data_IF_172896484809
#
_entry.id   IF_172896484809
#
_cell.length_a   1.000
_cell.length_b   1.000
_cell.length_c   1.000
_cell.angle_alpha   90.00
_cell.angle_beta   90.00
_cell.angle_gamma   90.00
#
_symmetry.space_group_name_H-M   'P 1'
#
loop_
_entity.id
_entity.type
_entity.pdbx_description
1 polymer ?
#
# COMPACT_ATOMS: atom_id res chain seq x y z
N UNK A 1 74.69 -20.35 -28.42
CA UNK A 1 74.29 -19.84 -27.29
C UNK A 1 72.31 -19.22 -27.59
N UNK A 2 71.73 -20.17 -27.52
CA UNK A 2 70.26 -19.60 -28.01
C UNK A 2 69.52 -18.95 -27.34
N UNK A 3 69.24 -17.49 -27.40
CA UNK A 3 68.41 -16.71 -26.76
C UNK A 3 67.07 -16.84 -27.07
N UNK A 4 65.72 -17.77 -25.87
CA UNK A 4 64.78 -17.59 -25.87
C UNK A 4 64.51 -16.37 -25.03
N UNK A 5 63.70 -15.67 -25.78
CA UNK A 5 62.76 -14.20 -25.49
C UNK A 5 61.42 -14.15 -25.51
N UNK A 6 60.68 -14.64 -24.11
CA UNK A 6 59.16 -14.72 -24.28
C UNK A 6 58.45 -13.45 -24.88
N UNK A 7 57.27 -14.02 -25.34
CA UNK A 7 56.49 -13.48 -25.36
C UNK A 7 55.42 -12.88 -24.06
N UNK A 8 54.82 -11.30 -23.74
CA UNK A 8 53.94 -11.72 -22.91
C UNK A 8 52.65 -11.21 -23.20
N UNK A 9 51.78 -12.39 -23.09
CA UNK A 9 50.71 -12.35 -23.16
C UNK A 9 50.28 -11.18 -22.70
N UNK A 10 49.43 -9.95 -23.07
CA UNK A 10 48.11 -9.40 -22.66
C UNK A 10 47.10 -9.67 -22.36
N UNK A 11 46.96 -9.84 -21.25
CA UNK A 11 45.34 -9.95 -20.69
C UNK A 11 44.49 -9.05 -20.59
N UNK A 12 43.52 -8.52 -21.23
CA UNK A 12 42.40 -7.68 -21.08
C UNK A 12 41.64 -8.47 -20.23
N UNK A 13 41.56 -8.03 -19.26
CA UNK A 13 40.82 -8.17 -18.06
C UNK A 13 39.34 -6.83 -18.61
N UNK A 14 38.08 -8.00 -18.65
CA UNK A 14 36.59 -7.57 -19.60
C UNK A 14 36.15 -6.90 -17.68
N UNK A 15 36.49 -6.04 -17.39
CA UNK A 15 35.56 -5.00 -16.39
C UNK A 15 34.24 -5.56 -16.91
N UNK A 16 33.78 -6.32 -15.77
CA UNK A 16 32.06 -6.70 -15.88
C UNK A 16 31.87 -5.79 -15.19
N UNK A 17 30.74 -4.99 -15.95
CA UNK A 17 30.28 -3.60 -15.21
C UNK A 17 29.29 -4.34 -14.12
N UNK A 18 29.19 -4.22 -13.14
CA UNK A 18 27.77 -4.87 -11.98
C UNK A 18 27.05 -4.24 -12.59
N UNK A 19 25.82 -4.40 -13.26
CA UNK A 19 24.47 -3.64 -13.71
C UNK A 19 24.50 -3.05 -12.05
N UNK A 20 24.16 -1.90 -12.39
CA UNK A 20 23.42 -0.64 -10.91
C UNK A 20 22.42 -1.81 -10.17
N UNK A 21 22.83 -1.11 -9.02
CA UNK A 21 21.81 -1.69 -8.05
C UNK A 21 20.57 -1.03 -8.83
N UNK A 22 19.36 -2.02 -8.65
CA UNK A 22 18.27 -1.49 -8.57
C UNK A 22 17.70 -0.32 -8.12
N UNK A 23 16.90 0.75 -8.62
CA UNK A 23 17.01 1.96 -7.74
C UNK A 23 16.62 1.87 -6.81
N UNK A 24 16.98 2.63 -5.81
CA UNK A 24 17.20 2.78 -4.07
C UNK A 24 15.24 2.91 -4.37
N UNK A 25 14.55 3.06 -3.28
CA UNK A 25 13.05 3.34 -2.83
C UNK A 25 12.97 4.63 -3.32
N UNK A 26 11.99 5.18 -4.03
CA UNK A 26 11.66 6.34 -3.88
C UNK A 26 11.21 7.16 -2.68
N UNK A 27 11.76 7.92 -1.97
CA UNK A 27 11.02 8.63 -0.68
C UNK A 27 9.82 9.04 -0.74
N UNK A 28 8.49 8.96 0.09
CA UNK A 28 7.98 10.06 -0.18
C UNK A 28 7.25 10.65 1.57
N UNK A 29 6.60 11.39 1.51
CA UNK A 29 5.96 12.15 2.95
C UNK A 29 4.22 11.02 2.25
N UNK A 30 3.76 10.70 3.27
CA UNK A 30 2.29 10.03 3.77
C UNK A 30 1.77 11.20 4.80
N UNK A 31 0.53 11.20 4.17
CA UNK A 31 -0.59 11.98 5.63
C UNK A 31 -1.74 11.13 5.46
N UNK A 32 -2.21 10.94 6.47
CA UNK A 32 -3.44 10.01 6.80
C UNK A 32 -4.69 11.09 7.46
N UNK A 33 -5.66 11.23 6.37
CA UNK A 33 -6.48 12.43 7.15
C UNK A 33 -7.62 11.49 8.05
N UNK A 34 -7.84 12.29 9.29
CA UNK A 34 -8.78 12.55 10.55
C UNK A 34 -10.10 12.49 10.11
N UNK A 35 -10.85 12.68 9.08
CA UNK A 35 -12.08 12.85 8.62
C UNK A 35 -11.69 12.72 6.89
N UNK A 36 -13.02 12.68 6.08
CA UNK A 36 -13.20 13.27 4.98
C UNK A 36 -13.55 14.25 4.95
N UNK A 37 -13.89 14.51 3.56
CA UNK A 37 -14.66 15.88 2.61
C UNK A 37 -15.58 16.27 4.04
N UNK A 38 -16.36 15.11 3.86
CA UNK A 38 -18.02 15.33 4.62
C UNK A 38 -17.99 15.96 6.17
N UNK A 39 -16.21 15.45 6.57
CA UNK A 39 -16.19 15.43 8.10
C UNK A 39 -16.66 14.09 8.90
N UNK A 40 -16.75 13.06 8.04
CA UNK A 40 -17.04 11.99 8.65
C UNK A 40 -15.50 11.60 9.13
N UNK A 41 -15.68 10.64 10.39
CA UNK A 41 -14.29 9.82 10.99
C UNK A 41 -13.82 9.08 9.84
N UNK A 42 -12.67 8.91 9.49
CA UNK A 42 -11.82 7.82 8.92
C UNK A 42 -11.58 7.06 9.63
N UNK A 43 -11.74 5.43 9.34
CA UNK A 43 -11.93 4.03 10.01
C UNK A 43 -10.27 3.96 10.01
N UNK A 44 -9.27 4.43 9.15
CA UNK A 44 -7.66 4.40 9.45
C UNK A 44 -7.01 6.40 9.49
N UNK A 45 -6.20 6.45 10.18
CA UNK A 45 -6.24 7.80 10.71
C UNK A 45 -4.63 7.61 11.25
N UNK A 46 -4.40 8.81 11.62
CA UNK A 46 -3.11 9.45 11.53
C UNK A 46 -3.10 9.07 13.07
N UNK A 47 -1.83 8.91 13.72
CA UNK A 47 -1.58 8.85 15.62
C UNK A 47 -1.44 10.61 15.99
N UNK A 48 -1.66 11.36 14.92
CA UNK A 48 -1.88 12.99 15.35
C UNK A 48 -0.86 13.77 15.26
N UNK A 49 0.36 13.25 15.03
CA UNK A 49 1.98 14.16 14.93
C UNK A 49 2.16 14.38 13.77
N UNK A 50 1.45 14.88 12.73
CA UNK A 50 1.73 15.36 11.51
C UNK A 50 2.60 14.15 10.80
N UNK A 51 2.79 14.85 9.39
CA UNK A 51 2.86 14.11 8.44
C UNK A 51 4.23 12.78 8.65
N UNK A 52 4.07 11.63 8.10
CA UNK A 52 4.73 10.79 8.26
C UNK A 52 6.45 10.68 7.02
N UNK A 53 7.59 10.87 7.61
CA UNK A 53 8.24 10.96 6.41
C UNK A 53 9.45 9.94 6.48
N UNK A 54 9.49 9.54 5.52
CA UNK A 54 10.81 8.24 5.38
C UNK A 54 12.07 8.24 6.19
N UNK A 55 12.42 7.18 6.98
CA UNK A 55 13.41 7.58 7.66
C UNK A 55 13.63 7.82 8.78
N UNK A 56 12.42 8.58 9.15
CA UNK A 56 11.95 9.76 10.30
C UNK A 56 11.36 8.62 11.50
N UNK A 57 11.64 8.74 12.74
CA UNK A 57 11.19 8.28 13.94
C UNK A 57 10.82 6.63 13.36
N UNK A 58 11.36 6.12 12.65
CA UNK A 58 11.31 4.72 12.39
C UNK A 58 9.83 3.83 11.60
N UNK A 59 9.74 5.32 10.61
CA UNK A 59 8.57 4.89 9.68
C UNK A 59 9.45 4.76 8.21
N UNK A 60 8.62 4.13 7.73
CA UNK A 60 8.96 3.95 6.20
C UNK A 60 7.87 4.65 5.07
N UNK A 61 8.16 4.96 4.08
CA UNK A 61 7.42 5.54 3.52
C UNK A 61 7.76 5.83 1.90
N UNK A 62 7.46 4.90 1.27
CA UNK A 62 8.17 5.13 -0.27
C UNK A 62 7.42 4.59 -1.12
N UNK A 63 7.48 5.04 -2.36
CA UNK A 63 7.18 3.61 -4.13
C UNK A 63 8.50 2.73 -4.31
N UNK A 64 7.99 1.97 -4.13
CA UNK A 64 9.48 0.51 -4.39
C UNK A 64 9.46 -0.12 -5.61
N UNK A 65 9.93 -0.57 -5.92
CA UNK A 65 10.55 -1.61 -7.12
C UNK A 65 9.59 -2.81 -6.54
N UNK A 66 8.30 -3.18 -7.24
CA UNK A 66 8.59 -4.69 -6.92
C UNK A 66 9.49 -6.05 -7.49
N UNK A 67 8.63 -6.86 -6.56
CA UNK A 67 10.05 -8.02 -7.09
C UNK A 67 9.02 -8.95 -8.01
N UNK A 68 8.03 -8.85 -8.41
CA UNK A 68 7.16 -9.80 -9.33
C UNK A 68 6.96 -9.59 -10.91
N UNK A 69 7.13 -8.17 -10.89
CA UNK A 69 7.19 -7.87 -12.52
C UNK A 69 8.45 -6.86 -12.73
N UNK A 70 9.15 -6.21 -11.12
CA UNK A 70 9.92 -5.16 -11.63
C UNK A 70 10.23 -3.56 -11.79
N UNK A 71 8.24 -3.62 -12.39
CA UNK A 71 8.23 -2.29 -12.13
C UNK A 71 8.72 -1.17 -11.14
N UNK A 72 9.17 -0.36 -11.36
CA UNK A 72 10.47 0.37 -10.79
C UNK A 72 9.45 2.11 -10.27
N UNK A 73 9.33 2.11 -8.74
CA UNK A 73 8.43 2.96 -8.30
C UNK A 73 6.72 2.93 -8.78
N UNK A 74 6.59 2.01 -8.84
CA UNK A 74 4.77 1.57 -8.99
C UNK A 74 3.98 0.88 -8.41
N UNK A 75 4.22 0.55 -6.79
CA UNK A 75 3.86 0.48 -5.75
C UNK A 75 3.82 1.61 -4.56
N UNK A 76 3.16 1.73 -3.50
CA UNK A 76 3.32 2.73 -2.27
C UNK A 76 3.58 1.39 -1.16
N UNK A 77 4.67 1.97 -0.31
CA UNK A 77 4.20 1.13 0.72
C UNK A 77 4.98 2.52 2.11
N UNK A 78 3.91 1.70 3.02
CA UNK A 78 4.12 2.83 4.38
C UNK A 78 4.26 1.40 5.38
N UNK A 79 5.26 2.39 6.10
CA UNK A 79 5.66 1.37 7.65
C UNK A 79 5.77 1.89 8.98
N UNK A 80 5.14 2.04 10.14
CA UNK A 80 5.74 1.84 11.49
C UNK A 80 5.77 0.70 12.54
N UNK A 81 6.32 -0.36 11.76
CA UNK A 81 6.34 -1.66 12.33
C UNK A 81 8.16 -1.44 13.64
N UNK A 82 9.09 -0.36 12.83
CA UNK A 82 9.94 -0.38 13.39
C UNK A 82 10.13 1.19 14.19
N UNK A 83 8.47 1.57 14.46
CA UNK A 83 8.94 2.87 15.19
C UNK A 83 8.28 2.94 16.95
N UNK A 84 8.84 3.14 17.54
CA UNK A 84 8.35 3.13 18.71
C UNK A 84 7.46 4.45 19.35
N UNK A 85 7.57 5.73 18.55
CA UNK A 85 6.66 6.91 18.82
C UNK A 85 5.27 7.14 17.30
N UNK A 86 5.23 6.47 16.48
CA UNK A 86 4.37 6.46 15.13
C UNK A 86 3.44 5.30 14.59
N UNK A 87 1.83 5.56 14.52
CA UNK A 87 1.11 4.45 15.15
C UNK A 87 0.47 4.79 14.13
N UNK A 88 -0.42 4.03 13.85
CA UNK A 88 -2.05 4.18 12.83
C UNK A 88 -3.31 3.68 13.36
N UNK A 89 -4.12 4.69 13.89
CA UNK A 89 -5.22 4.47 14.49
C UNK A 89 -6.35 3.09 13.96
N UNK A 90 -6.85 2.32 13.86
CA UNK A 90 -7.71 1.54 13.20
C UNK A 90 -8.95 1.19 13.64
N UNK A 91 -9.92 0.91 13.09
CA UNK A 91 -11.28 1.33 13.53
C UNK A 91 -12.27 -0.25 12.88
N UNK A 92 -12.93 -1.21 13.52
CA UNK A 92 -13.52 -2.03 13.34
C UNK A 92 -15.06 -1.41 13.68
N UNK A 93 -15.53 -0.62 13.57
CA UNK A 93 -16.82 0.04 14.38
C UNK A 93 -17.44 -0.16 13.50
N UNK A 94 -17.39 -0.29 11.76
CA UNK A 94 -18.77 -0.59 11.03
C UNK A 94 -18.73 -1.89 10.32
N UNK A 95 -18.77 -3.33 11.08
CA UNK A 95 -18.79 -4.51 10.67
C UNK A 95 -19.88 -5.15 9.56
N UNK A 96 -19.83 -6.00 8.54
CA UNK A 96 -20.52 -6.41 7.62
C UNK A 96 -20.70 -8.19 8.75
N UNK A 97 -22.24 -7.50 8.19
CA UNK A 97 -22.73 -9.42 9.02
C UNK A 97 -23.14 -10.45 7.72
N UNK A 98 -22.73 -11.33 8.10
CA UNK A 98 -23.39 -12.47 7.11
C UNK A 98 -24.67 -12.49 6.46
N UNK A 99 -25.46 -12.33 7.45
CA UNK A 99 -27.22 -11.51 6.69
C UNK A 99 -27.20 -10.18 5.59
N UNK A 100 -26.23 -9.95 5.76
CA UNK A 100 -25.67 -8.72 4.83
C UNK A 100 -24.90 -8.53 3.94
N UNK A 101 -24.60 -10.03 3.45
CA UNK A 101 -23.18 -10.08 2.30
C UNK A 101 -21.78 -10.25 3.41
N UNK A 102 -21.45 -10.12 3.97
CA UNK A 102 -20.37 -10.68 5.18
C UNK A 102 -20.18 -11.96 5.07
N UNK A 103 -18.80 -12.71 4.80
CA UNK A 103 -18.32 -13.89 4.53
C UNK A 103 -18.28 -14.45 6.05
N UNK A 104 -17.91 -13.96 7.03
CA UNK A 104 -18.06 -14.80 8.62
C UNK A 104 -18.20 -13.84 9.39
N UNK A 105 -18.38 -14.43 10.94
CA UNK A 105 -19.19 -13.17 11.73
C UNK A 105 -18.03 -12.33 12.30
N UNK A 106 -18.01 -11.42 12.28
CA UNK A 106 -17.03 -10.65 12.27
C UNK A 106 -16.69 -10.33 14.03
N UNK A 107 -15.29 -10.52 14.12
CA UNK A 107 -14.50 -10.65 15.18
C UNK A 107 -13.02 -10.18 15.39
N UNK A 108 -13.56 -9.14 15.68
CA UNK A 108 -12.14 -7.77 15.76
C UNK A 108 -10.90 -7.87 17.02
N UNK A 109 -10.10 -7.94 16.54
CA UNK A 109 -8.84 -8.21 17.77
C UNK A 109 -9.66 -6.76 18.71
N UNK A 110 -10.10 -5.80 18.36
CA UNK A 110 -10.33 -4.70 19.37
C UNK A 110 -11.23 -3.61 18.15
N UNK A 111 -11.78 -3.03 19.06
CA UNK A 111 -12.61 -2.09 18.04
C UNK A 111 -12.17 -0.97 17.40
N UNK A 112 -11.62 0.10 18.21
CA UNK A 112 -10.55 1.19 18.07
C UNK A 112 -9.06 0.96 18.83
N UNK A 113 -8.20 1.16 18.06
CA UNK A 113 -6.70 1.10 18.23
C UNK A 113 -5.30 1.78 17.85
N UNK A 114 -4.54 2.63 18.62
CA UNK A 114 -3.29 2.81 17.51
C UNK A 114 -2.28 1.53 17.57
N UNK A 115 -2.00 1.12 16.46
CA UNK A 115 -1.44 -0.02 16.45
C UNK A 115 0.09 0.14 15.34
N UNK A 116 1.10 -0.47 15.41
CA UNK A 116 1.91 -0.57 14.63
C UNK A 116 1.49 -1.14 13.16
N UNK A 117 1.61 -0.60 12.01
CA UNK A 117 1.14 -0.97 10.87
C UNK A 117 1.79 -1.41 9.54
N UNK A 118 1.82 -1.87 8.69
CA UNK A 118 2.56 -1.40 7.38
C UNK A 118 1.35 -2.30 6.37
N UNK A 119 1.50 -0.43 5.54
CA UNK A 119 0.14 -0.20 4.73
C UNK A 119 0.98 0.16 3.02
N UNK A 120 0.26 -1.09 2.46
CA UNK A 120 0.83 -1.36 0.85
C UNK A 120 -0.81 -1.15 -0.39
N UNK A 121 -0.14 -0.21 -1.16
CA UNK A 121 -1.37 -0.55 -2.68
C UNK A 121 -0.47 -1.37 -3.30
N UNK A 122 -0.93 -2.22 -3.92
CA UNK A 122 -0.46 -2.95 -5.09
C UNK A 122 -0.72 -3.08 -6.22
N UNK A 123 -0.91 -1.62 -6.91
CA UNK A 123 -1.67 -0.94 -8.43
C UNK A 123 -0.38 -1.95 -9.32
N UNK A 124 0.33 -1.86 -8.92
CA UNK A 124 1.30 -3.41 -10.40
C UNK A 124 1.11 -4.89 -10.25
N UNK A 125 0.07 -5.06 -9.51
CA UNK A 125 -0.70 -6.09 -9.74
C UNK A 125 -1.70 -6.34 -10.77
N UNK A 126 -1.97 -4.90 -11.35
CA UNK A 126 -3.22 -5.10 -11.65
C UNK A 126 -2.82 -4.17 -13.36
N UNK A 127 -2.93 -5.26 -13.94
CA UNK A 127 -3.57 -4.86 -15.44
C UNK A 127 -3.95 -3.52 -16.05
N UNK A 128 -2.83 -2.84 -16.95
CA UNK A 128 -3.33 -1.66 -17.23
C UNK A 128 -4.06 -1.71 -18.67
N UNK A 129 -4.33 -2.96 -19.44
CA UNK A 129 -5.15 -2.88 -20.52
C UNK A 129 -4.57 -2.92 -21.75
N UNK A 130 -3.02 -2.11 -21.85
CA UNK A 130 -2.31 -2.27 -22.90
C UNK A 130 -0.93 -3.31 -23.04
N UNK A 131 -1.61 -4.30 -22.37
CA UNK A 131 -0.19 -5.10 -22.00
C UNK A 131 0.57 -5.32 -21.34
N UNK A 132 0.76 -3.85 -20.10
CA UNK A 132 1.40 -3.73 -19.25
C UNK A 132 0.76 -3.78 -18.05
N UNK A 133 1.54 -3.28 -17.10
CA UNK A 133 1.18 -3.13 -15.43
C UNK A 133 0.98 -1.50 -15.05
N UNK A 134 -0.26 -1.49 -14.09
CA UNK A 134 -0.35 -0.04 -13.11
C UNK A 134 1.06 0.38 -12.93
N UNK A 135 1.33 1.85 -12.66
CA UNK A 135 2.91 1.98 -12.08
C UNK A 135 2.43 3.40 -11.67
N UNK A 136 2.29 3.69 -10.54
CA UNK A 136 2.09 4.73 -9.56
C UNK A 136 2.86 6.17 -10.11
N UNK A 137 3.88 5.80 -10.37
CA UNK A 137 5.35 6.92 -10.45
C UNK A 137 4.66 7.15 -11.91
N UNK A 138 4.42 6.54 -13.32
CA UNK A 138 3.99 6.95 -14.52
C UNK A 138 2.71 7.56 -14.42
N UNK A 139 1.69 7.49 -13.36
CA UNK A 139 0.82 7.81 -13.88
C UNK A 139 0.91 9.57 -14.04
N UNK A 140 -0.29 9.96 -15.57
CA UNK A 140 -0.41 11.17 -15.52
C UNK A 140 -1.52 11.95 -14.66
N UNK A 141 -1.58 13.47 -14.69
CA UNK A 141 -2.33 14.11 -14.05
C UNK A 141 -3.67 13.68 -14.11
N UNK A 142 -4.52 13.55 -12.88
CA UNK A 142 -6.08 13.58 -12.93
C UNK A 142 -6.20 11.86 -13.03
N UNK A 143 -5.03 10.70 -13.59
CA UNK A 143 -4.98 9.27 -13.90
C UNK A 143 -5.79 8.55 -12.40
N UNK A 144 -6.81 8.32 -12.56
CA UNK A 144 -6.93 6.82 -11.40
C UNK A 144 -7.22 5.36 -11.82
N UNK A 145 -6.34 4.78 -10.83
CA UNK A 145 -5.86 3.37 -10.88
C UNK A 145 -6.60 2.69 -9.91
N UNK A 146 -7.74 1.54 -10.03
CA UNK A 146 -7.74 0.75 -8.89
C UNK A 146 -7.32 -0.57 -8.82
N UNK A 147 -6.65 -0.01 -7.03
CA UNK A 147 -5.35 -1.29 -6.48
C UNK A 147 -5.83 -1.55 -5.51
N UNK A 148 -5.40 -2.73 -5.43
CA UNK A 148 -5.11 -3.86 -3.88
C UNK A 148 -4.46 -2.75 -2.80
N UNK A 149 -5.16 -2.81 -2.02
CA UNK A 149 -4.76 -2.47 -0.70
C UNK A 149 -4.18 -3.27 0.47
N UNK A 150 -3.52 -3.74 1.10
CA UNK A 150 -3.07 -4.44 2.33
C UNK A 150 -2.92 -3.32 4.05
N UNK A 151 -3.71 -3.62 4.64
CA UNK A 151 -2.99 -3.48 5.92
C UNK A 151 -2.77 -4.29 6.99
N UNK A 152 -1.53 -4.50 7.32
CA UNK A 152 -1.31 -5.75 8.24
C UNK A 152 -0.50 -4.64 9.09
N UNK A 153 -0.59 -5.68 10.92
CA UNK A 153 -0.73 -4.99 11.66
C UNK A 153 -0.62 -6.21 12.77
N UNK A 154 0.02 -5.42 14.27
CA UNK A 154 0.12 -6.64 14.96
C UNK A 154 -0.84 -6.07 16.45
N UNK A 155 -1.71 -6.92 16.95
CA UNK A 155 -2.08 -6.39 18.07
C UNK A 155 -1.32 -6.17 19.21
N UNK A 156 -1.93 -5.71 20.82
CA UNK A 156 -1.66 -5.86 21.89
C UNK A 156 -0.69 -6.99 22.52
N UNK A 157 -1.37 -8.28 21.95
CA UNK A 157 -0.85 -9.30 22.22
C UNK A 157 0.66 -10.00 21.22
N UNK A 158 0.85 -9.12 20.57
CA UNK A 158 1.50 -9.51 19.09
C UNK A 158 0.74 -10.38 18.26
N UNK A 159 -0.43 -10.42 17.90
CA UNK A 159 -0.80 -11.40 17.22
C UNK A 159 -1.08 -10.64 15.56
N UNK A 160 -0.39 -10.85 14.00
CA UNK A 160 -0.85 -10.79 13.44
C UNK A 160 -2.12 -11.08 12.35
N UNK A 161 -2.69 -9.56 12.13
CA UNK A 161 -3.56 -9.18 11.21
C UNK A 161 -3.90 -8.68 10.06
N UNK A 162 -4.08 -9.24 8.99
CA UNK A 162 -4.41 -8.29 8.05
C UNK A 162 -6.02 -7.97 7.32
N UNK A 163 -5.94 -6.55 6.71
CA UNK A 163 -7.11 -6.33 6.52
C UNK A 163 -6.94 -6.74 4.49
N UNK A 164 -7.28 -7.22 3.58
CA UNK A 164 -7.63 -7.26 2.33
C UNK A 164 -8.61 -6.58 1.94
N UNK A 165 -7.52 -5.43 1.46
CA UNK A 165 -9.22 -4.81 -0.02
C UNK A 165 -8.69 -5.26 -1.53
N UNK A 166 -9.13 -6.18 -2.24
CA UNK A 166 -8.69 -6.81 -3.48
C UNK A 166 -9.77 -7.54 -4.11
N UNK A 167 -10.53 -7.44 -4.85
CA UNK A 167 -11.43 -8.51 -5.43
C UNK A 167 -10.47 -9.80 -5.68
N UNK A 168 -9.34 -9.77 -5.92
CA UNK A 168 -8.16 -10.64 -6.88
C UNK A 168 -7.62 -11.99 -5.45
N UNK A 169 -7.50 -11.07 -4.87
CA UNK A 169 -7.34 -11.97 -3.43
C UNK A 169 -8.57 -12.51 -2.63
N UNK A 170 -9.36 -11.37 -2.22
CA UNK A 170 -10.88 -11.70 -1.36
C UNK A 170 -11.93 -11.18 -2.39
N UNK A 171 -12.64 -12.32 -2.99
CA UNK A 171 -13.92 -11.79 -3.88
C UNK A 171 -14.54 -10.63 -3.35
N UNK A 172 -15.22 -10.82 -2.11
CA UNK A 172 -16.36 -10.04 -1.68
C UNK A 172 -15.52 -8.28 -0.78
N UNK A 173 -14.68 -8.35 -0.90
CA UNK A 173 -13.80 -6.85 -0.80
C UNK A 173 -13.69 -6.36 -1.76
N UNK A 174 -13.00 -4.80 -2.00
CA UNK A 174 -13.42 -3.88 -2.57
C UNK A 174 -12.11 -3.08 -3.30
N UNK A 175 -11.50 -3.13 -4.45
CA UNK A 175 -10.33 -2.15 -4.64
C UNK A 175 -10.27 -0.80 -3.67
N UNK A 176 -8.73 -0.16 -4.12
CA UNK A 176 -9.14 0.93 -3.66
C UNK A 176 -8.74 1.92 -4.81
N UNK A 177 -8.85 3.51 -4.92
CA UNK A 177 -8.58 4.47 -5.83
C UNK A 177 -7.17 4.80 -5.64
N UNK A 178 -6.60 4.93 -6.55
CA UNK A 178 -5.00 6.02 -6.06
C UNK A 178 -5.35 6.78 -7.66
N UNK A 179 -5.50 8.28 -6.77
CA UNK A 179 -5.42 9.53 -7.93
C UNK A 179 -4.15 10.22 -8.21
N UNK A 180 -3.97 10.31 -9.30
CA UNK A 180 -2.51 11.39 -9.48
C UNK A 180 -2.73 12.60 -9.05
N UNK A 181 -2.93 14.06 -8.25
CA UNK A 181 -3.56 14.74 -8.26
C UNK A 181 -2.80 15.74 -9.07
N UNK A 182 -0.92 15.49 -9.42
CA UNK A 182 -0.32 16.41 -9.95
C UNK A 182 1.04 15.76 -10.46
N UNK A 183 1.10 16.18 -11.36
CA UNK A 183 2.96 15.65 -12.09
C UNK A 183 4.05 16.50 -11.62
N UNK A 184 5.39 16.34 -11.18
CA UNK A 184 6.34 17.46 -11.46
C UNK A 184 6.98 17.66 -12.57
N UNK A 185 7.72 18.82 -12.56
CA UNK A 185 8.19 19.17 -13.71
C UNK A 185 9.42 17.84 -14.09
N UNK A 186 10.32 17.47 -12.84
CA UNK A 186 11.07 16.58 -13.47
C UNK A 186 10.44 15.39 -14.03
N UNK A 187 9.11 15.55 -14.47
CA UNK A 187 8.41 13.93 -14.40
C UNK A 187 8.08 12.86 -13.73
N UNK A 188 7.05 12.03 -13.99
CA UNK A 188 6.00 11.12 -13.38
C UNK A 188 4.98 12.26 -12.41
N UNK A 189 3.69 11.25 -11.79
CA UNK A 189 3.39 11.73 -10.57
C UNK A 189 3.95 12.26 -9.69
N UNK A 190 3.21 13.09 -8.55
CA UNK A 190 4.34 13.53 -7.60
C UNK A 190 3.09 13.90 -6.01
N UNK A 191 2.10 13.98 -6.26
CA UNK A 191 0.64 13.48 -5.36
C UNK A 191 -0.21 12.64 -5.89
N UNK A 192 -0.56 12.11 -4.85
CA UNK A 192 -1.64 11.15 -4.61
C UNK A 192 -2.24 11.61 -3.67
N UNK A 193 -3.97 10.73 -3.94
CA UNK A 193 -4.77 10.51 -3.40
C UNK A 193 -4.90 8.55 -3.31
N UNK A 194 -5.18 7.95 -1.67
CA UNK A 194 -5.63 6.88 -1.91
C UNK A 194 -7.07 6.94 -1.54
N UNK A 195 -7.83 6.49 -2.03
CA UNK A 195 -9.20 6.82 -1.40
C UNK A 195 -10.14 5.34 -1.51
N UNK A 196 -10.98 4.97 -0.88
CA UNK A 196 -12.03 4.15 -0.97
C UNK A 196 -12.89 3.93 -1.96
N UNK A 197 -13.10 3.09 -2.72
CA UNK A 197 -14.02 2.76 -3.88
C UNK A 197 -15.09 2.51 -3.17
N UNK A 198 -16.20 3.39 -3.44
CA UNK A 198 -17.80 3.31 -2.05
C UNK A 198 -18.38 1.51 -2.94
N UNK A 199 -18.13 0.85 -2.01
CA UNK A 199 -18.81 -0.61 -1.99
C UNK A 199 -20.27 -0.80 -2.17
N UNK A 200 -20.38 -0.35 -3.71
CA UNK A 200 -22.32 -0.60 -4.11
C UNK A 200 -23.31 0.30 -3.62
N UNK A 201 -24.01 0.63 -4.22
CA UNK A 201 -25.36 1.26 -4.35
C UNK A 201 -26.39 0.84 -3.12
N UNK A 202 -27.20 2.21 -2.68
CA UNK A 202 -27.93 1.82 -1.80
C UNK A 202 -28.96 0.95 -2.73
N UNK A 203 -30.60 0.72 -1.80
CA UNK A 203 -31.76 -0.07 -2.11
C UNK A 203 -32.12 0.79 -3.61
N UNK A 204 -32.03 2.16 -3.36
CA UNK A 204 -32.43 3.07 -5.02
C UNK A 204 -31.29 2.97 -5.90
N UNK A 205 -30.03 2.78 -5.51
CA UNK A 205 -28.98 2.62 -6.80
C UNK A 205 -28.39 4.12 -6.48
N UNK A 206 -28.16 4.33 -5.12
CA UNK A 206 -27.47 5.85 -4.91
C UNK A 206 -25.72 4.71 -4.50
N UNK A 207 -24.70 5.24 -5.09
CA UNK A 207 -23.14 5.07 -4.01
C UNK A 207 -23.61 5.06 -2.61
N UNK A 208 -22.97 4.07 -2.15
CA UNK A 208 -23.00 3.90 -0.38
C UNK A 208 -21.65 5.03 -0.50
N UNK A 209 -21.54 5.96 0.20
CA UNK A 209 -20.23 6.99 0.06
C UNK A 209 -19.42 6.73 1.05
N UNK A 210 -18.07 6.37 0.35
CA UNK A 210 -17.33 6.71 1.09
C UNK A 210 -16.15 5.54 1.75
N UNK A 211 -16.60 4.23 1.54
CA UNK A 211 -15.92 3.63 2.53
C UNK A 211 -15.83 2.02 1.33
N UNK A 212 -14.43 1.76 1.60
CA UNK A 212 -13.72 0.26 1.13
C UNK A 212 -14.32 -1.08 1.98
N UNK A 213 -14.76 -2.30 1.47
CA UNK A 213 -15.08 -2.95 2.17
C UNK A 213 -13.28 -4.41 1.65
N UNK A 214 -13.14 -3.87 3.38
CA UNK A 214 -12.06 -5.22 3.83
C UNK A 214 -11.74 -5.84 4.72
N UNK A 215 -11.37 -7.25 3.93
CA UNK A 215 -11.43 -8.47 5.10
C UNK A 215 -10.86 -8.45 5.96
N UNK A 216 -11.05 -8.67 7.17
CA UNK A 216 -10.16 -9.19 8.29
C UNK A 216 -9.82 -10.24 8.34
N UNK A 217 -8.18 -10.16 8.29
CA UNK A 217 -7.26 -11.58 8.52
C UNK A 217 -6.77 -12.41 9.50
N UNK A 218 -6.69 -12.70 10.57
CA UNK A 218 -5.88 -13.32 11.06
C UNK A 218 -4.62 -14.42 10.84
N UNK A 219 -3.83 -14.22 11.06
CA UNK A 219 -2.65 -15.07 11.21
C UNK A 219 -2.23 -16.06 12.16
N UNK A 220 -2.73 -16.98 12.19
CA UNK A 220 -2.24 -18.16 12.78
C UNK A 220 -1.09 -18.79 12.50
N UNK A 221 -0.05 -19.53 12.91
CA UNK A 221 0.58 -20.18 13.08
C UNK A 221 1.15 -21.15 11.55
N UNK A 222 -0.42 -21.30 11.04
CA UNK A 222 -0.40 -22.53 10.15
C UNK A 222 -1.69 -22.53 9.04
N UNK A 223 -2.13 -21.29 9.61
CA UNK A 223 -3.49 -21.05 8.95
C UNK A 223 -4.15 -19.39 9.06
N UNK A 224 -5.06 -19.04 8.47
CA UNK A 224 -5.33 -17.57 8.18
C UNK A 224 -6.56 -17.91 8.45
N UNK A 225 -7.16 -17.37 9.57
CA UNK A 225 -8.83 -17.41 10.20
C UNK A 225 -9.54 -15.90 9.03
N UNK A 226 -10.43 -15.89 8.63
CA UNK A 226 -11.57 -14.65 8.24
C UNK A 226 -12.23 -14.70 9.91
N UNK A 227 -11.91 -13.16 10.01
CA UNK A 227 -12.52 -12.41 10.69
C UNK A 227 -14.13 -11.59 11.05
N UNK A 228 -14.24 -11.75 10.00
CA UNK A 228 -15.19 -10.96 9.27
C UNK A 228 -14.66 -9.87 8.00
N UNK A 229 -15.88 -9.22 7.38
CA UNK A 229 -15.78 -7.96 6.63
C UNK A 229 -15.89 -6.66 7.43
N UNK A 230 -15.53 -5.72 6.63
CA UNK A 230 -15.71 -3.94 7.27
C UNK A 230 -15.84 -3.33 6.34
N UNK A 231 -16.43 -1.96 6.45
CA UNK A 231 -16.31 -1.02 6.06
C UNK A 231 -15.27 -0.31 5.92
N UNK A 232 -14.38 0.26 5.74
CA UNK A 232 -13.36 1.21 5.95
C UNK A 232 -13.25 2.68 4.92
N UNK A 233 -13.45 3.66 5.79
CA UNK A 233 -13.22 5.26 5.19
C UNK A 233 -12.03 5.06 5.61
N UNK A 234 -11.08 5.77 4.41
CA UNK A 234 -9.67 6.58 4.67
C UNK A 234 -9.72 7.33 3.71
N UNK A 235 -8.85 8.37 3.87
CA UNK A 235 -8.35 9.31 3.12
C UNK A 235 -6.45 9.16 2.85
N UNK A 236 -5.73 8.53 2.48
CA UNK A 236 -3.70 8.82 2.13
C UNK A 236 -3.31 9.88 1.12
N UNK A 237 -3.25 10.84 1.68
CA UNK A 237 -2.07 12.16 1.08
C UNK A 237 -0.84 11.35 0.77
N UNK A 238 -0.09 11.47 -0.35
CA UNK A 238 0.73 10.73 -0.39
C UNK A 238 1.84 12.17 -1.54
N UNK A 239 2.56 12.49 -0.81
CA UNK A 239 3.64 13.68 -1.76
C UNK A 239 5.02 13.20 -2.43
N UNK A 240 5.53 13.28 -3.25
CA UNK A 240 7.39 12.92 -3.41
C UNK A 240 8.02 14.76 -3.37
N UNK A 241 8.97 15.06 -2.83
CA UNK A 241 9.23 16.29 -2.76
C UNK A 241 9.64 16.77 -4.76
#
# INVERSE_FOLDING_TARGET
MRLRIFLPILLVAAALAKGGLPPSNLSVTTTFASTDASGTITDIQSDGLGSYFDGVGGVTSFLTTNGYNGQIWGDWQFGTLNSSTRTVSISFANPIQPASGGTAVPNPPFTIKNVIAHIEDKCTQISNGNGGWNNMYQMTAKQTFQCPLITHFYDSNGYEYRIYSGPNWEPETTFVQVTCNSVASAGGCNEWYIDPIPAGYDVNGNPIPGAAIGRLVYFAKHSTVNEGDYYFRFHFHITRP
#
